data_IF_527550646372
#
_entry.id   IF_527550646372
#
_cell.length_a   1.000
_cell.length_b   1.000
_cell.length_c   1.000
_cell.angle_alpha   90.00
_cell.angle_beta   90.00
_cell.angle_gamma   90.00
#
_symmetry.space_group_name_H-M   'P 1'
#
loop_
_entity.id
_entity.type
_entity.pdbx_description
1 polymer ?
#
# COMPACT_ATOMS: atom_id res chain seq x y z
N UNK A 1 -3.51 -23.47 4.54
CA UNK A 1 -3.16 -22.83 3.99
C UNK A 1 -3.89 -21.68 3.06
N UNK A 2 -4.60 -20.40 3.59
CA UNK A 2 -5.31 -20.01 2.84
C UNK A 2 -4.28 -19.05 1.65
N UNK A 3 -4.80 -19.40 0.73
CA UNK A 3 -3.97 -18.72 -0.84
C UNK A 3 -4.28 -17.44 -1.34
N UNK A 4 -3.30 -16.56 -1.37
CA UNK A 4 -4.07 -15.87 -2.18
C UNK A 4 -3.06 -15.44 -3.76
N UNK A 5 -4.16 -15.24 -4.45
CA UNK A 5 -3.91 -15.68 -6.22
C UNK A 5 -3.79 -14.06 -6.73
N UNK A 6 -2.90 -13.73 -7.62
CA UNK A 6 -2.62 -12.28 -8.48
C UNK A 6 -2.48 -12.74 -9.76
N UNK A 7 -2.73 -11.92 -10.73
CA UNK A 7 -2.32 -11.66 -12.32
C UNK A 7 -1.17 -11.22 -12.53
N UNK A 8 -0.47 -12.30 -13.13
CA UNK A 8 1.09 -11.43 -13.91
C UNK A 8 1.34 -10.85 -14.75
N UNK A 9 2.28 -10.09 -15.05
CA UNK A 9 2.11 -9.38 -16.71
C UNK A 9 2.06 -9.96 -17.55
N UNK A 10 2.37 -11.60 -17.99
CA UNK A 10 2.07 -12.52 -19.27
C UNK A 10 0.29 -12.69 -19.31
N UNK A 11 -0.54 -12.28 -18.13
CA UNK A 11 -1.61 -12.97 -17.91
C UNK A 11 -2.07 -14.37 -17.05
N UNK A 12 -1.25 -15.22 -16.37
CA UNK A 12 -0.80 -16.12 -15.89
C UNK A 12 -1.59 -15.59 -14.37
N UNK A 13 -2.17 -17.04 -13.96
CA UNK A 13 -2.65 -16.53 -12.20
C UNK A 13 -1.70 -17.20 -11.56
N UNK A 14 -1.12 -16.87 -10.00
CA UNK A 14 -0.36 -17.70 -9.21
C UNK A 14 -0.32 -17.29 -7.87
N UNK A 15 -0.32 -18.35 -7.07
CA UNK A 15 -0.74 -18.19 -5.40
C UNK A 15 0.61 -18.02 -4.92
N UNK A 16 0.13 -17.46 -3.77
CA UNK A 16 1.61 -16.73 -2.79
C UNK A 16 1.16 -17.64 -1.25
N UNK A 17 2.39 -18.37 -1.38
CA UNK A 17 2.46 -19.16 0.19
C UNK A 17 3.77 -19.39 0.38
N UNK A 18 4.77 -18.08 0.24
CA UNK A 18 5.91 -18.00 0.65
C UNK A 18 6.79 -17.86 2.13
N UNK A 19 5.54 -16.99 2.82
CA UNK A 19 5.75 -16.30 3.70
C UNK A 19 5.57 -17.62 4.95
N UNK A 20 5.70 -18.20 5.77
CA UNK A 20 5.62 -18.56 6.75
C UNK A 20 5.38 -17.87 8.20
N UNK A 21 4.68 -17.57 8.96
CA UNK A 21 4.69 -17.11 10.49
C UNK A 21 5.18 -17.47 11.34
N UNK A 22 5.92 -17.33 12.28
CA UNK A 22 6.35 -18.00 13.64
C UNK A 22 6.43 -16.95 14.49
N UNK A 23 6.31 -17.02 15.84
CA UNK A 23 6.55 -15.71 16.47
C UNK A 23 7.63 -15.24 17.36
N UNK A 24 7.84 -13.84 17.05
CA UNK A 24 9.72 -14.01 17.40
C UNK A 24 9.41 -14.61 18.90
N UNK A 25 10.84 -14.58 18.81
CA UNK A 25 11.58 -15.23 20.24
C UNK A 25 11.67 -14.56 21.06
N UNK A 26 11.48 -14.48 22.45
CA UNK A 26 11.42 -13.42 23.42
C UNK A 26 12.76 -12.78 23.52
N UNK A 27 14.04 -13.82 23.50
CA UNK A 27 15.22 -13.34 23.46
C UNK A 27 15.42 -12.25 22.08
N UNK A 28 14.60 -12.25 21.21
CA UNK A 28 15.31 -11.04 19.95
C UNK A 28 15.41 -9.74 21.14
N UNK A 29 16.11 -9.49 20.18
CA UNK A 29 16.53 -7.75 20.31
C UNK A 29 15.45 -6.88 19.47
N UNK A 30 14.61 -6.49 20.57
CA UNK A 30 13.62 -5.17 20.08
C UNK A 30 14.39 -3.82 19.60
N UNK A 31 13.98 -2.89 18.36
CA UNK A 31 14.16 -2.23 17.93
C UNK A 31 13.41 -1.13 18.88
N UNK A 32 14.45 -0.03 19.43
CA UNK A 32 13.98 0.97 20.32
C UNK A 32 14.14 2.33 19.96
N UNK A 33 12.93 3.05 18.95
CA UNK A 33 13.13 4.09 18.99
C UNK A 33 13.98 5.36 19.22
N UNK A 34 15.12 5.47 19.13
CA UNK A 34 15.43 6.39 20.44
C UNK A 34 15.64 8.15 19.98
N UNK A 35 15.33 9.33 20.83
CA UNK A 35 15.35 10.14 20.55
C UNK A 35 16.47 11.03 20.48
N UNK A 36 17.91 10.08 19.70
CA UNK A 36 19.40 10.72 19.55
C UNK A 36 19.60 10.90 18.55
N UNK A 37 19.10 10.81 17.33
CA UNK A 37 19.82 10.97 15.66
C UNK A 37 18.38 11.56 14.94
N UNK A 38 18.20 11.70 15.29
CA UNK A 38 16.78 12.14 14.50
C UNK A 38 15.69 13.39 15.51
N UNK A 39 15.94 14.53 15.26
CA UNK A 39 15.39 15.27 16.41
C UNK A 39 14.03 15.60 16.24
N UNK A 40 13.20 15.70 14.50
CA UNK A 40 12.51 15.74 14.31
C UNK A 40 12.27 14.91 12.63
N UNK A 41 11.62 14.05 12.86
CA UNK A 41 11.51 12.80 11.41
C UNK A 41 10.56 13.92 9.72
N UNK A 42 11.53 13.60 8.95
CA UNK A 42 11.25 14.22 8.00
C UNK A 42 10.11 13.62 7.49
N UNK A 43 9.26 14.41 6.87
CA UNK A 43 7.84 14.02 6.16
C UNK A 43 7.88 12.93 5.23
N UNK A 44 9.26 12.43 4.95
CA UNK A 44 9.47 11.77 3.67
C UNK A 44 10.34 11.31 3.43
N UNK A 45 10.68 9.69 3.74
CA UNK A 45 11.95 9.45 3.02
C UNK A 45 11.96 8.54 1.97
N UNK A 46 13.00 8.44 1.08
CA UNK A 46 13.13 7.78 0.15
C UNK A 46 14.29 6.78 -0.10
N UNK A 47 14.61 5.70 0.25
CA UNK A 47 15.41 4.61 -0.02
C UNK A 47 15.84 3.94 -1.57
N UNK A 48 15.23 4.06 -2.10
CA UNK A 48 15.12 3.55 -3.29
C UNK A 48 16.12 3.58 -4.15
N UNK A 49 16.82 5.03 -4.36
CA UNK A 49 18.14 5.28 -5.11
C UNK A 49 19.38 4.35 -4.53
N UNK A 50 19.36 3.52 -3.26
CA UNK A 50 20.19 2.67 -2.82
C UNK A 50 19.84 1.14 -2.96
N UNK A 51 18.29 0.70 -3.34
CA UNK A 51 18.40 -0.26 -3.72
C UNK A 51 18.85 -1.05 -5.16
N UNK A 52 19.08 -2.40 -5.10
CA UNK A 52 19.37 -2.96 -6.73
C UNK A 52 18.31 -3.24 -6.93
N UNK A 53 18.18 -3.92 -8.60
CA UNK A 53 17.02 -3.89 -9.67
C UNK A 53 15.85 -4.39 -9.09
N UNK A 54 14.58 -4.12 -9.17
CA UNK A 54 13.80 -5.32 -9.19
C UNK A 54 13.98 -6.81 -9.28
N UNK A 55 13.53 -7.45 -8.13
CA UNK A 55 13.88 -8.74 -8.21
C UNK A 55 12.77 -9.55 -8.94
N UNK A 56 12.32 -10.73 -9.30
CA UNK A 56 11.30 -11.80 -9.48
C UNK A 56 11.62 -13.05 -9.06
N UNK A 57 10.84 -13.76 -8.00
CA UNK A 57 10.83 -14.93 -7.47
C UNK A 57 10.22 -15.76 -8.55
N UNK A 58 9.81 -15.62 -9.57
CA UNK A 58 8.99 -17.04 -10.29
C UNK A 58 8.18 -17.30 -9.44
N UNK A 59 8.17 -18.92 -9.86
CA UNK A 59 7.02 -19.67 -9.34
C UNK A 59 7.64 -20.06 -7.74
N UNK A 60 8.65 -19.90 -7.48
CA UNK A 60 9.01 -20.38 -6.36
C UNK A 60 8.23 -19.31 -4.84
N UNK A 61 8.32 -20.27 -3.93
CA UNK A 61 7.46 -19.67 -2.75
C UNK A 61 8.79 -18.84 -1.88
N UNK A 62 9.91 -18.47 -2.78
CA UNK A 62 11.05 -17.37 -1.87
C UNK A 62 10.74 -16.26 -1.70
N UNK A 63 9.71 -15.40 -1.31
CA UNK A 63 9.43 -14.35 -0.60
C UNK A 63 10.22 -13.43 0.30
N UNK A 64 10.22 -14.29 1.76
CA UNK A 64 10.70 -14.01 2.63
C UNK A 64 12.23 -14.01 2.10
N UNK A 65 13.02 -14.81 1.31
CA UNK A 65 14.16 -14.70 1.57
C UNK A 65 14.66 -13.79 -0.02
N UNK A 66 13.78 -13.02 -0.59
CA UNK A 66 13.95 -11.54 -1.87
C UNK A 66 13.92 -10.70 -0.87
N UNK A 67 12.64 -10.55 0.22
CA UNK A 67 12.65 -9.57 1.12
C UNK A 67 13.94 -9.14 2.14
N UNK A 68 14.65 -10.37 2.21
CA UNK A 68 16.40 -10.07 3.11
C UNK A 68 16.85 -10.16 2.11
N UNK A 69 16.80 -10.44 1.09
CA UNK A 69 17.90 -10.48 -0.29
C UNK A 69 18.21 -8.66 -0.08
N UNK A 70 16.88 -8.26 -0.82
CA UNK A 70 16.92 -6.67 -1.00
C UNK A 70 17.48 -5.63 0.41
N UNK A 71 17.36 -6.27 1.66
CA UNK A 71 17.90 -5.41 2.74
C UNK A 71 19.45 -5.95 2.89
N UNK A 72 19.56 -6.74 2.57
CA UNK A 72 20.81 -7.05 2.82
C UNK A 72 21.99 -6.49 1.20
N UNK A 73 21.03 -6.68 0.14
CA UNK A 73 22.05 -5.64 -1.56
C UNK A 73 21.76 -4.19 -0.17
N UNK A 74 21.38 -3.82 0.02
CA UNK A 74 21.05 -2.38 0.28
C UNK A 74 22.23 -2.07 1.31
N UNK A 75 22.76 -2.95 2.17
CA UNK A 75 23.63 -3.24 3.14
C UNK A 75 25.00 -3.06 2.34
N UNK A 76 24.69 -4.05 1.16
CA UNK A 76 26.52 -3.87 0.47
C UNK A 76 26.11 -2.61 -0.54
N UNK A 77 25.47 -2.48 -1.36
CA UNK A 77 25.54 -1.44 -2.12
C UNK A 77 26.10 0.17 -1.37
N UNK A 78 25.88 -0.26 0.22
CA UNK A 78 25.67 1.38 0.94
C UNK A 78 27.21 0.98 1.50
N UNK A 79 27.89 0.31 1.67
CA UNK A 79 28.89 -0.20 2.06
C UNK A 79 30.37 -0.14 1.02
N UNK A 80 29.81 -0.91 0.20
CA UNK A 80 30.50 -1.05 -1.34
C UNK A 80 30.49 -0.28 -2.07
N UNK A 81 29.34 0.32 -2.32
CA UNK A 81 29.60 1.73 -3.50
C UNK A 81 29.92 0.54 -4.54
N UNK A 82 30.17 0.59 -5.66
CA UNK A 82 30.71 0.53 -7.26
C UNK A 82 30.77 -0.83 -7.11
N UNK A 83 31.42 -1.76 -5.96
CA UNK A 83 32.07 -2.64 -5.83
C UNK A 83 31.01 -3.59 -5.36
N UNK A 84 29.66 -3.15 -5.63
CA UNK A 84 28.12 -3.84 -4.78
C UNK A 84 28.04 -5.34 -5.56
N UNK A 85 27.52 -5.82 -4.93
CA UNK A 85 27.25 -7.67 -5.66
C UNK A 85 25.65 -7.78 -5.47
N UNK A 86 25.01 -8.11 -6.36
CA UNK A 86 23.39 -8.55 -6.22
C UNK A 86 23.57 -10.52 -5.48
N UNK A 87 23.20 -10.50 -4.20
CA UNK A 87 23.42 -11.87 -3.71
C UNK A 87 22.42 -13.07 -3.64
N UNK A 88 22.59 -14.18 -3.86
CA UNK A 88 21.86 -15.37 -4.01
C UNK A 88 20.75 -15.65 -3.22
N UNK A 89 19.61 -15.33 -3.96
CA UNK A 89 18.35 -15.55 -3.15
C UNK A 89 18.35 -16.99 -2.67
N UNK A 90 18.30 -17.83 -3.83
CA UNK A 90 18.07 -19.16 -3.92
C UNK A 90 19.47 -19.85 -2.62
N UNK A 91 20.64 -19.31 -2.33
CA UNK A 91 21.30 -19.59 -1.40
C UNK A 91 20.12 -19.18 0.30
N UNK A 92 20.20 -18.17 0.14
CA UNK A 92 19.32 -17.46 1.64
C UNK A 92 17.81 -18.33 1.78
N UNK A 93 17.04 -18.75 0.54
CA UNK A 93 16.17 -19.37 0.79
C UNK A 93 15.92 -20.73 1.25
N UNK A 94 17.35 -21.20 0.58
CA UNK A 94 17.38 -22.98 1.17
C UNK A 94 17.82 -22.75 2.69
N UNK A 95 19.21 -22.00 3.22
CA UNK A 95 19.59 -21.59 4.19
C UNK A 95 18.22 -21.96 5.67
N UNK A 96 17.78 -20.61 4.97
CA UNK A 96 16.31 -20.43 5.64
C UNK A 96 15.48 -21.27 5.79
N UNK A 97 15.41 -22.46 4.74
CA UNK A 97 14.07 -23.69 5.29
C UNK A 97 15.57 -24.75 5.95
N UNK A 98 16.67 -24.85 5.81
CA UNK A 98 17.30 -25.58 6.49
C UNK A 98 16.91 -25.37 8.00
N UNK A 99 17.47 -24.27 8.60
CA UNK A 99 17.16 -24.13 9.61
C UNK A 99 15.79 -24.53 10.42
N UNK A 100 15.40 -24.30 9.75
CA UNK A 100 13.37 -25.38 10.12
C UNK A 100 13.26 -26.65 10.16
N UNK A 101 13.72 -27.02 9.25
CA UNK A 101 13.68 -28.39 8.33
C UNK A 101 14.68 -29.12 7.56
N UNK A 102 16.23 -28.96 7.98
CA UNK A 102 17.09 -29.31 7.49
C UNK A 102 17.04 -30.95 6.61
N UNK A 103 16.51 -31.94 7.01
CA UNK A 103 16.46 -33.18 6.71
C UNK A 103 15.23 -32.94 5.22
N UNK A 104 14.23 -32.39 5.39
CA UNK A 104 13.09 -32.26 4.25
C UNK A 104 13.21 -30.59 3.79
N UNK A 105 13.87 -30.27 2.43
CA UNK A 105 13.73 -29.18 2.07
C UNK A 105 12.88 -29.47 0.66
N UNK A 106 11.80 -28.21 0.87
CA UNK A 106 11.09 -28.31 -0.37
C UNK A 106 10.60 -26.95 -0.22
N UNK A 107 9.76 -26.23 -1.57
CA UNK A 107 9.29 -25.26 -1.77
C UNK A 107 8.25 -24.64 -1.22
N UNK A 108 8.36 -24.37 0.34
CA UNK A 108 6.49 -24.58 0.77
C UNK A 108 6.90 -23.04 1.66
N UNK A 109 7.87 -22.36 1.97
CA UNK A 109 8.33 -20.83 2.04
C UNK A 109 9.11 -21.00 3.21
N UNK A 110 9.36 -19.92 3.80
CA UNK A 110 9.81 -20.13 5.09
C UNK A 110 9.80 -18.74 6.11
N UNK A 111 9.97 -18.68 7.01
CA UNK A 111 10.19 -17.82 8.02
C UNK A 111 11.40 -17.12 8.28
N UNK A 112 10.88 -15.35 8.74
CA UNK A 112 11.97 -14.41 8.51
C UNK A 112 13.37 -14.59 9.44
N UNK A 113 12.59 -15.27 10.74
CA UNK A 113 13.14 -15.45 11.71
C UNK A 113 14.89 -16.23 11.34
N UNK A 114 14.26 -17.71 10.29
CA UNK A 114 14.88 -18.36 10.18
C UNK A 114 15.56 -18.17 9.02
N UNK A 115 15.21 -17.41 8.19
CA UNK A 115 16.04 -16.94 6.75
C UNK A 115 17.68 -15.75 7.08
N UNK A 116 16.76 -14.60 9.00
CA UNK A 116 17.82 -13.51 9.02
C UNK A 116 18.90 -14.99 10.19
N UNK A 117 18.61 -16.07 10.86
CA UNK A 117 19.40 -16.58 11.57
C UNK A 117 20.36 -17.47 10.51
N UNK A 118 19.90 -17.98 9.14
CA UNK A 118 20.99 -18.58 8.11
C UNK A 118 22.23 -17.26 7.75
N UNK A 119 21.76 -16.29 8.20
CA UNK A 119 22.43 -14.72 7.13
C UNK A 119 23.93 -14.56 8.26
N UNK A 120 22.89 -14.96 9.63
CA UNK A 120 23.83 -14.93 10.81
C UNK A 120 25.15 -15.89 10.96
N UNK A 121 24.47 -17.05 10.43
CA UNK A 121 25.78 -18.28 10.19
C UNK A 121 26.39 -18.49 8.91
N UNK A 122 25.51 -17.98 8.14
CA UNK A 122 26.79 -18.58 6.66
C UNK A 122 27.08 -17.44 5.59
N UNK A 123 25.66 -16.00 6.11
CA UNK A 123 26.16 -14.96 4.87
C UNK A 123 25.33 -14.91 3.64
N UNK A 124 25.76 -14.71 2.81
CA UNK A 124 25.11 -14.71 1.39
C UNK A 124 26.14 -14.52 0.04
N UNK A 125 26.41 -15.65 -1.01
CA UNK A 125 27.45 -15.31 -1.62
C UNK A 125 26.52 -14.64 -2.86
N UNK A 126 27.25 -14.76 -3.68
CA UNK A 126 26.54 -13.73 -5.12
C UNK A 126 25.48 -14.37 -6.13
N UNK A 127 24.89 -13.80 -6.68
CA UNK A 127 23.93 -14.51 -7.37
C UNK A 127 24.88 -15.14 -8.80
N UNK A 128 25.97 -14.56 -9.00
CA UNK A 128 26.69 -14.96 -9.80
C UNK A 128 27.28 -16.93 -9.64
N UNK A 129 27.73 -16.90 -8.07
CA UNK A 129 28.03 -18.07 -7.62
C UNK A 129 27.12 -19.27 -7.70
N UNK A 130 25.66 -18.54 -7.31
CA UNK A 130 24.75 -19.50 -6.85
C UNK A 130 23.68 -18.62 -7.69
N UNK A 131 23.21 -18.88 -8.70
CA UNK A 131 22.12 -18.16 -9.76
C UNK A 131 20.41 -18.68 -9.35
N UNK A 132 20.01 -17.31 -9.52
CA UNK A 132 18.38 -17.98 -9.73
C UNK A 132 17.79 -18.69 -10.77
N UNK A 133 17.58 -19.98 -10.34
CA UNK A 133 17.13 -21.21 -11.18
C UNK A 133 15.87 -21.70 -10.03
N UNK A 134 14.63 -21.46 -10.75
CA UNK A 134 13.50 -22.45 -9.76
C UNK A 134 13.37 -23.76 -9.58
N UNK A 135 14.23 -24.22 -11.00
CA UNK A 135 14.52 -25.49 -10.85
C UNK A 135 15.79 -25.92 -9.88
N UNK A 136 16.66 -25.75 -9.43
CA UNK A 136 17.50 -25.51 -8.00
C UNK A 136 17.15 -25.13 -7.42
N UNK A 137 15.84 -25.14 -7.04
CA UNK A 137 15.19 -23.90 -5.64
C UNK A 137 15.22 -24.93 -4.56
N UNK A 138 15.28 -26.30 -4.65
CA UNK A 138 15.44 -27.14 -3.14
C UNK A 138 16.83 -27.57 -3.18
N UNK A 139 17.77 -27.59 -4.20
CA UNK A 139 19.17 -27.74 -4.30
C UNK A 139 20.41 -26.78 -3.17
N UNK A 140 20.69 -28.19 -2.56
CA UNK A 140 22.21 -27.69 -1.79
C UNK A 140 23.06 -26.76 -2.30
N UNK A 141 23.03 -25.16 -1.67
CA UNK A 141 24.20 -24.92 -2.63
C UNK A 141 25.69 -25.56 -2.67
N UNK A 142 26.22 -25.20 -3.37
CA UNK A 142 27.62 -25.51 -3.34
C UNK A 142 28.66 -25.28 -2.27
N UNK A 143 29.66 -25.99 -2.21
CA UNK A 143 31.02 -25.69 -1.03
C UNK A 143 31.50 -24.13 -1.01
N UNK A 144 31.81 -24.29 -2.71
CA UNK A 144 32.31 -22.32 -3.31
C UNK A 144 31.14 -20.99 -2.42
N UNK A 145 29.82 -21.51 -2.80
CA UNK A 145 29.01 -20.70 -2.24
C UNK A 145 29.03 -20.20 -0.47
N UNK A 146 28.90 -21.81 -0.13
CA UNK A 146 29.31 -21.36 1.34
C UNK A 146 30.52 -20.57 1.98
N UNK A 147 31.96 -20.58 0.78
CA UNK A 147 33.06 -20.29 1.07
C UNK A 147 32.80 -18.70 1.04
N UNK A 148 32.28 -18.77 0.27
CA UNK A 148 31.79 -16.96 -0.51
C UNK A 148 31.09 -16.07 0.28
N UNK A 149 29.79 -16.80 1.16
CA UNK A 149 28.87 -16.44 1.53
C UNK A 149 29.35 -16.28 3.28
N UNK A 150 30.47 -16.95 3.65
CA UNK A 150 31.23 -16.87 4.81
C UNK A 150 31.65 -15.32 5.09
N UNK A 151 32.22 -14.98 3.87
CA UNK A 151 32.97 -13.64 4.02
C UNK A 151 32.26 -12.40 4.48
N UNK A 152 30.78 -12.36 3.87
CA UNK A 152 30.02 -11.27 4.27
C UNK A 152 28.44 -11.89 5.17
N UNK A 153 28.73 -11.79 6.49
CA UNK A 153 27.60 -12.02 7.68
C UNK A 153 26.81 -10.59 8.42
N UNK A 154 25.53 -11.40 8.75
CA UNK A 154 25.45 -9.57 9.26
C UNK A 154 25.62 -10.25 10.58
N UNK A 155 25.93 -8.87 11.04
CA UNK A 155 26.25 -8.98 12.33
C UNK A 155 24.98 -8.72 13.66
N UNK A 156 24.20 -7.91 13.23
CA UNK A 156 23.24 -7.40 14.50
C UNK A 156 21.48 -7.33 13.54
N UNK A 157 20.99 -8.01 14.20
CA UNK A 157 19.21 -7.50 13.95
C UNK A 157 18.17 -7.18 15.25
N UNK A 158 17.20 -6.43 14.84
CA UNK A 158 15.90 -5.84 15.65
C UNK A 158 14.79 -6.09 15.16
N UNK A 159 14.07 -6.45 15.97
CA UNK A 159 12.26 -7.08 15.71
C UNK A 159 11.78 -5.12 16.04
N UNK A 160 11.44 -4.89 14.78
CA UNK A 160 10.68 -3.42 15.07
C UNK A 160 9.56 -3.33 15.17
N UNK A 161 8.88 -2.61 16.56
CA UNK A 161 6.98 -2.84 16.99
C UNK A 161 6.17 -2.55 15.44
N UNK A 162 5.33 -2.86 15.73
CA UNK A 162 3.77 -2.62 14.53
C UNK A 162 3.33 -1.17 15.12
N UNK A 163 3.75 0.13 14.60
CA UNK A 163 4.12 1.47 15.35
C UNK A 163 4.43 2.17 13.97
N UNK A 164 3.76 3.26 13.71
CA UNK A 164 3.99 4.52 12.97
C UNK A 164 5.27 5.26 13.10
N UNK A 165 5.34 5.65 14.78
CA UNK A 165 6.68 6.61 14.81
C UNK A 165 7.87 5.41 14.90
N UNK A 166 8.03 4.44 15.05
CA UNK A 166 9.06 3.31 15.02
C UNK A 166 9.37 2.61 14.18
N UNK A 167 8.54 2.60 12.64
CA UNK A 167 8.53 2.57 11.49
C UNK A 167 9.52 3.50 11.03
N UNK A 168 8.81 4.67 10.54
CA UNK A 168 9.44 5.93 10.44
C UNK A 168 10.62 6.20 11.19
N UNK A 169 11.21 6.08 12.34
CA UNK A 169 12.22 6.19 12.73
C UNK A 169 13.58 5.10 12.08
N UNK A 170 13.15 3.88 11.73
CA UNK A 170 13.80 3.13 11.52
C UNK A 170 14.33 3.49 10.27
N UNK A 171 13.25 3.79 9.36
CA UNK A 171 13.25 4.47 7.86
C UNK A 171 14.25 5.86 7.57
N UNK A 172 14.13 6.73 8.72
CA UNK A 172 14.52 7.38 8.84
C UNK A 172 16.43 7.74 9.54
N UNK A 173 16.34 6.47 10.12
CA UNK A 173 17.83 5.87 10.44
C UNK A 173 18.60 5.18 9.22
N UNK A 174 17.89 4.78 8.00
CA UNK A 174 18.66 4.85 6.94
C UNK A 174 17.95 2.82 7.22
N UNK A 175 17.35 2.28 7.68
CA UNK A 175 17.13 1.02 8.22
C UNK A 175 15.75 0.63 7.19
N UNK A 176 16.12 -0.16 5.79
CA UNK A 176 14.78 -0.96 5.21
C UNK A 176 14.33 -2.02 5.98
N UNK A 177 12.84 -2.07 6.42
CA UNK A 177 12.21 -3.01 7.47
C UNK A 177 11.71 -4.51 6.14
N UNK A 178 12.15 -5.78 6.55
CA UNK A 178 11.49 -6.54 6.24
C UNK A 178 10.39 -7.10 7.17
N UNK A 179 8.83 -6.96 6.45
CA UNK A 179 7.95 -7.69 6.99
C UNK A 179 7.22 -8.86 6.29
N UNK A 180 6.29 -8.93 7.29
CA UNK A 180 5.27 -10.23 6.77
C UNK A 180 4.07 -9.70 7.09
N UNK A 181 2.84 -9.47 5.87
CA UNK A 181 1.77 -8.92 5.95
C UNK A 181 0.57 -9.94 4.90
N UNK A 182 -0.47 -10.00 6.05
CA UNK A 182 -1.76 -10.42 4.75
C UNK A 182 -1.88 -9.90 3.88
N UNK A 183 -2.14 -10.73 2.76
CA UNK A 183 -2.49 -10.15 1.44
C UNK A 183 -4.10 -10.05 1.40
N UNK A 184 -5.02 -9.69 0.68
CA UNK A 184 -5.94 -9.39 0.20
C UNK A 184 -6.44 -9.60 -1.15
N UNK A 185 -7.63 -9.85 -1.19
CA UNK A 185 -8.15 -10.02 -2.70
C UNK A 185 -7.62 -8.42 -3.97
N UNK A 186 -7.74 -7.51 -3.03
CA UNK A 186 -7.83 -6.31 -3.39
C UNK A 186 -6.61 -5.68 -3.31
N UNK A 187 -5.19 -6.58 -3.21
CA UNK A 187 -4.14 -6.09 -3.16
C UNK A 187 -3.09 -6.11 -4.08
N UNK A 188 -3.41 -7.00 -5.68
CA UNK A 188 -3.05 -6.63 -7.04
C UNK A 188 -4.44 -5.84 -7.48
N UNK A 189 -5.25 -5.25 -6.80
CA UNK A 189 -6.74 -4.68 -7.88
C UNK A 189 -5.87 -2.99 -8.04
N UNK A 190 -5.02 -2.80 -7.77
CA UNK A 190 -4.57 -1.48 -7.72
C UNK A 190 -5.06 -0.49 -8.91
N UNK A 191 -5.95 0.87 -8.68
CA UNK A 191 -6.33 1.29 -9.87
C UNK A 191 -5.52 2.07 -10.56
N UNK A 192 -4.17 2.63 -9.81
CA UNK A 192 -3.12 3.26 -10.13
C UNK A 192 -1.97 2.51 -9.92
N UNK A 193 -0.74 2.23 -10.79
CA UNK A 193 0.34 1.08 -10.71
C UNK A 193 1.05 1.27 -9.03
N UNK A 194 0.64 0.23 -8.47
CA UNK A 194 1.40 0.15 -7.30
C UNK A 194 1.03 0.67 -6.03
N UNK A 195 0.10 1.57 -6.18
CA UNK A 195 -1.43 2.45 -5.24
C UNK A 195 -1.99 1.07 -4.87
N UNK A 196 -1.76 0.32 -3.37
CA UNK A 196 -2.57 -0.72 -2.82
C UNK A 196 -3.95 -0.24 -1.86
N UNK A 197 -5.12 -1.20 -2.56
CA UNK A 197 -6.56 -0.18 -1.32
C UNK A 197 -6.07 -0.99 -0.20
N UNK A 198 -7.10 -0.33 0.77
CA UNK A 198 -7.26 -1.01 1.81
C UNK A 198 -8.72 -1.94 1.68
N UNK A 199 -7.96 -3.24 2.38
CA UNK A 199 -8.89 -4.04 2.54
C UNK A 199 -10.49 -3.92 3.27
N UNK A 200 -11.76 -4.01 2.43
CA UNK A 200 -12.75 -3.74 3.07
C UNK A 200 -12.74 -4.67 4.05
N UNK A 201 -14.25 -4.50 4.85
CA UNK A 201 -14.93 -5.10 5.90
C UNK A 201 -15.41 -6.77 5.41
N UNK A 202 -15.45 -6.76 4.27
CA UNK A 202 -15.91 -8.22 3.62
C UNK A 202 -14.92 -8.89 3.25
N UNK A 203 -13.57 -8.18 2.70
CA UNK A 203 -12.39 -8.68 2.75
C UNK A 203 -11.98 -9.54 3.59
N UNK A 204 -11.79 -8.77 4.92
CA UNK A 204 -11.46 -9.16 6.18
C UNK A 204 -12.15 -10.17 6.93
N UNK A 205 -13.46 -10.28 6.64
CA UNK A 205 -14.71 -11.47 7.26
C UNK A 205 -14.46 -12.85 6.23
N UNK A 206 -13.94 -12.30 5.14
CA UNK A 206 -14.11 -13.75 4.12
C UNK A 206 -12.50 -14.66 4.76
N UNK A 207 -12.42 -16.30 4.74
CA UNK A 207 -11.50 -16.98 5.11
C UNK A 207 -10.23 -17.03 3.67
N UNK A 208 -9.91 -16.11 2.91
CA UNK A 208 -8.70 -16.71 2.22
C UNK A 208 -7.45 -15.29 1.86
N UNK A 209 -6.88 -15.34 2.83
CA UNK A 209 -5.85 -14.46 2.87
C UNK A 209 -4.59 -14.98 3.15
N UNK A 210 -3.58 -14.84 2.15
CA UNK A 210 -2.34 -15.12 1.90
C UNK A 210 -1.04 -14.70 3.09
N UNK A 211 -0.23 -15.29 3.08
CA UNK A 211 0.84 -14.40 3.83
C UNK A 211 1.68 -13.95 2.55
N UNK A 212 2.46 -13.10 2.57
CA UNK A 212 3.70 -12.27 2.16
C UNK A 212 4.36 -11.92 2.71
N UNK A 213 5.65 -11.50 2.32
CA UNK A 213 7.17 -11.05 2.86
C UNK A 213 7.37 -10.07 1.94
N UNK A 214 7.92 -8.70 2.18
CA UNK A 214 8.53 -7.55 1.81
C UNK A 214 9.62 -6.54 1.97
N UNK A 215 9.83 -5.71 1.67
CA UNK A 215 10.66 -4.68 2.32
C UNK A 215 9.95 -3.63 2.03
N UNK A 216 9.62 -2.64 3.02
CA UNK A 216 9.85 -1.69 3.68
C UNK A 216 11.07 -0.57 2.93
N UNK A 217 10.61 0.37 2.22
CA UNK A 217 11.90 0.97 1.90
C UNK A 217 11.83 2.68 1.64
N UNK A 218 10.87 3.18 2.50
CA UNK A 218 10.60 4.65 2.20
C UNK A 218 9.01 4.88 3.26
N UNK A 219 8.98 5.86 2.97
CA UNK A 219 7.42 6.63 3.81
C UNK A 219 7.12 8.52 2.78
N UNK A 220 5.92 8.14 2.98
CA UNK A 220 5.73 9.61 2.37
C UNK A 220 4.14 10.11 3.38
N UNK A 221 4.74 11.10 4.17
CA UNK A 221 3.09 11.37 5.01
C UNK A 221 2.07 12.63 4.22
N UNK A 222 2.52 12.91 3.09
CA UNK A 222 1.61 13.67 1.97
C UNK A 222 0.47 12.71 1.97
N UNK A 223 1.06 11.81 1.52
CA UNK A 223 0.45 10.37 0.96
C UNK A 223 -0.17 9.51 2.08
N UNK A 224 0.18 9.37 3.29
CA UNK A 224 -0.26 8.36 4.50
C UNK A 224 0.33 7.24 3.91
N UNK A 225 1.26 6.64 3.12
CA UNK A 225 1.65 5.46 2.75
C UNK A 225 3.20 5.24 2.78
N UNK A 226 3.27 3.88 3.06
CA UNK A 226 4.74 3.24 3.43
C UNK A 226 5.50 2.97 1.49
N UNK A 227 6.35 2.83 1.21
CA UNK A 227 7.06 3.22 0.09
C UNK A 227 7.62 1.30 -0.01
N UNK A 228 6.93 0.51 -0.79
CA UNK A 228 6.99 -0.84 -0.26
C UNK A 228 7.73 -1.98 -1.73
N UNK A 229 9.16 -2.20 -1.51
CA UNK A 229 9.61 -2.89 -2.44
C UNK A 229 9.23 -4.63 -2.48
N UNK A 230 8.41 -5.04 -3.71
CA UNK A 230 8.06 -6.53 -3.65
C UNK A 230 8.85 -7.14 -4.43
N UNK A 231 8.93 -8.57 -5.17
CA UNK A 231 9.33 -9.34 -5.54
C UNK A 231 8.39 -10.08 -6.78
N UNK A 232 7.85 -9.57 -7.43
CA UNK A 232 7.30 -9.91 -8.58
C UNK A 232 7.96 -9.34 -10.32
N UNK A 233 9.15 -8.84 -10.03
CA UNK A 233 9.63 -8.18 -11.13
C UNK A 233 9.24 -6.46 -11.42
N UNK A 234 9.85 -5.79 -12.10
CA UNK A 234 9.81 -4.50 -12.64
C UNK A 234 8.00 -4.18 -13.22
N UNK A 235 7.97 -5.36 -13.90
CA UNK A 235 6.50 -4.90 -14.37
C UNK A 235 4.81 -4.91 -14.03
N UNK A 236 5.28 -5.27 -12.44
CA UNK A 236 4.84 -5.74 -11.39
C UNK A 236 3.96 -4.00 -10.99
N UNK A 237 3.31 -3.61 -10.39
CA UNK A 237 2.82 -2.13 -9.62
C UNK A 237 3.92 -0.92 -10.09
N UNK A 238 4.31 -0.28 -9.66
CA UNK A 238 5.32 0.81 -10.38
C UNK A 238 6.23 0.29 -9.98
N UNK A 239 6.68 -0.16 -11.46
CA UNK A 239 7.83 -0.54 -11.56
C UNK A 239 8.70 -1.43 -10.58
N UNK A 240 7.57 -2.18 -10.01
CA UNK A 240 8.11 -3.60 -9.16
C UNK A 240 8.11 -3.03 -7.60
N UNK A 241 7.76 -1.80 -7.36
CA UNK A 241 7.33 -1.13 -6.30
C UNK A 241 5.25 -0.86 -6.57
N UNK A 242 5.21 -0.96 -4.61
CA UNK A 242 3.58 -0.67 -3.91
C UNK A 242 3.99 0.45 -2.95
N UNK A 243 2.84 0.93 -3.10
CA UNK A 243 2.32 2.41 -2.13
C UNK A 243 1.21 1.44 -1.03
N UNK A 244 1.86 1.35 -0.15
CA UNK A 244 0.69 0.80 1.13
C UNK A 244 0.46 1.75 2.25
N UNK A 245 -0.94 2.06 2.13
CA UNK A 245 -1.38 3.00 3.28
C UNK A 245 -1.00 2.79 4.59
N UNK A 246 -0.67 3.76 5.53
CA UNK A 246 -0.03 3.63 7.20
C UNK A 246 -1.01 2.85 7.92
N UNK A 247 -2.81 2.88 7.68
CA UNK A 247 -3.82 2.09 8.03
C UNK A 247 -3.55 0.47 7.62
N UNK A 248 -3.35 0.62 6.92
CA UNK A 248 -2.87 -1.08 6.35
C UNK A 248 -1.59 -1.81 7.40
N UNK A 249 -0.53 -1.46 7.34
CA UNK A 249 0.80 -2.13 7.77
C UNK A 249 0.74 -2.00 9.04
N UNK A 250 -0.11 -0.70 9.82
CA UNK A 250 -0.26 -0.36 11.35
C UNK A 250 -1.67 -1.40 11.86
N UNK A 251 -2.26 -2.17 11.26
CA UNK A 251 -3.01 -2.85 11.76
C UNK A 251 -2.55 -3.96 12.31
N UNK A 252 -2.60 -4.52 13.57
CA UNK A 252 -2.60 -5.51 14.05
C UNK A 252 -3.04 -6.96 13.69
N UNK A 253 -4.10 -7.03 12.74
CA UNK A 253 -4.63 -8.09 12.24
C UNK A 253 -3.93 -7.99 11.08
N UNK A 254 -3.50 -7.41 10.48
CA UNK A 254 -2.58 -7.66 9.03
C UNK A 254 -1.64 -8.17 8.97
N UNK A 255 -0.96 -6.60 9.77
CA UNK A 255 0.56 -6.95 10.05
C UNK A 255 0.71 -8.12 10.71
N UNK A 256 1.89 -9.29 10.55
CA UNK A 256 1.90 -9.89 11.45
C UNK A 256 3.35 -9.74 12.91
N UNK A 257 3.07 -8.55 12.83
CA UNK A 257 4.34 -8.08 13.98
C UNK A 257 5.47 -8.77 13.73
N UNK A 258 5.94 -9.41 12.93
CA UNK A 258 7.27 -9.95 12.38
C UNK A 258 8.12 -9.23 11.31
N UNK A 259 8.71 -8.20 11.76
CA UNK A 259 9.58 -6.77 11.39
C UNK A 259 10.57 -7.03 11.69
N UNK A 260 11.77 -6.88 11.13
CA UNK A 260 13.04 -6.82 10.97
C UNK A 260 13.91 -5.95 10.60
N UNK A 261 14.75 -5.49 11.12
CA UNK A 261 15.89 -4.68 10.40
C UNK A 261 17.32 -5.23 10.29
N UNK A 262 18.16 -5.07 9.62
CA UNK A 262 19.46 -5.78 10.10
C UNK A 262 20.09 -4.23 10.04
N UNK A 263 21.39 -4.27 11.07
CA UNK A 263 21.88 -3.90 11.87
C UNK A 263 23.51 -3.84 11.17
N UNK A 264 24.59 -2.96 11.57
CA UNK A 264 25.54 -3.30 11.12
C UNK A 264 26.16 -2.57 12.63
N UNK A 265 27.79 -2.55 13.36
CA UNK A 265 28.33 -1.74 14.34
C UNK A 265 28.69 -0.18 14.09
N UNK A 266 28.74 0.07 12.57
CA UNK A 266 29.07 1.15 11.77
C UNK A 266 27.51 1.76 11.49
N UNK A 267 26.36 1.94 11.89
CA UNK A 267 25.93 2.77 11.53
C UNK A 267 26.38 4.00 10.59
N UNK A 268 25.54 4.08 9.42
CA UNK A 268 25.57 4.93 8.89
C UNK A 268 25.23 6.06 9.20
N UNK A 269 25.36 7.34 9.10
CA UNK A 269 24.45 8.42 9.03
C UNK A 269 23.61 8.47 8.81
N UNK A 270 22.43 9.02 9.30
CA UNK A 270 20.89 9.40 9.17
C UNK A 270 21.10 10.11 7.26
N UNK A 271 20.31 9.51 6.48
CA UNK A 271 20.59 9.67 5.10
C UNK A 271 20.38 11.23 5.03
N UNK A 272 20.39 12.53 5.05
CA UNK A 272 19.79 13.76 4.95
C UNK A 272 19.55 13.85 3.41
N UNK A 273 20.02 12.99 2.49
CA UNK A 273 19.92 13.18 1.20
C UNK A 273 18.92 12.44 0.85
N UNK A 274 18.29 11.26 1.65
CA UNK A 274 16.68 10.34 1.08
C UNK A 274 15.79 10.95 1.90
N UNK A 275 15.96 12.18 2.77
CA UNK A 275 15.05 13.42 3.19
C UNK A 275 14.64 14.37 2.05
N UNK A 276 13.12 14.35 2.70
CA UNK A 276 12.79 15.30 1.73
C UNK A 276 11.46 16.43 2.67
N UNK A 277 11.77 17.79 3.03
CA UNK A 277 11.31 18.24 3.54
C UNK A 277 10.14 18.99 2.68
N UNK A 278 10.19 18.36 1.42
CA UNK A 278 8.57 19.02 0.34
C UNK A 278 7.35 17.82 0.90
N UNK A 279 6.45 18.93 0.98
CA UNK A 279 4.93 17.90 0.96
C UNK A 279 4.75 17.26 -0.60
N UNK A 280 5.53 17.25 -1.56
CA UNK A 280 5.37 16.80 -3.10
C UNK A 280 4.90 15.44 -2.88
N UNK A 281 3.96 15.18 -3.17
CA UNK A 281 3.90 13.51 -3.19
C UNK A 281 4.53 12.78 -4.05
N UNK A 282 4.58 11.85 -3.23
CA UNK A 282 5.21 10.40 -4.19
C UNK A 282 4.10 9.87 -5.09
N UNK A 283 3.27 9.57 -5.40
CA UNK A 283 1.80 9.65 -5.82
C UNK A 283 1.93 10.62 -7.06
N UNK A 284 2.10 10.56 -8.66
CA UNK A 284 1.88 11.53 -9.53
C UNK A 284 1.24 12.69 -9.38
N UNK A 285 1.95 13.81 -8.99
CA UNK A 285 0.90 14.89 -8.85
C UNK A 285 0.29 15.17 -9.74
N UNK A 286 -0.88 16.06 -9.82
CA UNK A 286 -1.96 16.69 -10.73
C UNK A 286 -1.38 17.11 -11.88
N UNK A 287 -0.59 18.24 -11.51
CA UNK A 287 0.68 18.62 -12.80
C UNK A 287 1.12 17.80 -14.26
N UNK A 288 1.14 16.31 -13.45
CA UNK A 288 1.90 15.53 -14.44
C UNK A 288 0.63 15.10 -14.77
N UNK A 289 -0.22 14.70 -14.46
CA UNK A 289 -1.29 14.26 -15.39
C UNK A 289 -1.80 14.98 -16.22
N UNK A 290 -1.65 16.51 -16.14
CA UNK A 290 -2.08 16.96 -16.93
C UNK A 290 -0.89 17.57 -18.42
N UNK A 291 0.14 16.86 -17.64
CA UNK A 291 0.81 16.79 -18.76
C UNK A 291 1.60 15.70 -19.63
N UNK A 292 1.00 14.38 -18.88
CA UNK A 292 0.52 13.37 -19.77
C UNK A 292 -0.34 12.87 -21.21
N UNK A 293 -1.68 14.28 -20.85
CA UNK A 293 -2.48 14.01 -21.89
C UNK A 293 -2.10 14.47 -23.69
N UNK A 294 -2.62 13.89 -24.09
CA UNK A 294 -2.18 14.32 -25.31
C UNK A 294 -2.88 15.95 -25.81
N UNK A 295 -2.45 16.17 -27.04
CA UNK A 295 -3.18 17.45 -27.39
C UNK A 295 -4.71 17.44 -27.93
N UNK A 296 -5.32 15.72 -28.03
CA UNK A 296 -6.54 16.15 -28.31
C UNK A 296 -7.23 15.17 -26.85
N UNK A 297 -6.75 15.37 -25.83
CA UNK A 297 -6.68 14.91 -24.81
C UNK A 297 -7.23 16.08 -24.16
N UNK A 298 -6.11 16.81 -24.19
CA UNK A 298 -6.27 18.00 -23.77
C UNK A 298 -6.63 19.56 -23.77
N UNK A 299 -7.38 19.07 -25.70
CA UNK A 299 -8.17 20.37 -26.29
C UNK A 299 -9.65 19.74 -25.62
N UNK A 300 -10.01 18.62 -25.32
CA UNK A 300 -10.99 17.69 -24.97
C UNK A 300 -11.00 18.35 -23.72
N UNK A 301 -10.40 18.46 -22.93
CA UNK A 301 -10.46 19.18 -21.30
C UNK A 301 -10.93 20.13 -21.14
N UNK A 302 -10.01 21.16 -22.20
CA UNK A 302 -10.17 22.84 -22.41
C UNK A 302 -11.27 22.70 -22.57
N UNK A 303 -12.11 21.79 -23.51
CA UNK A 303 -13.69 22.20 -24.52
C UNK A 303 -14.31 21.76 -23.08
N UNK A 304 -14.42 21.12 -22.59
CA UNK A 304 -15.24 20.64 -21.12
C UNK A 304 -15.40 21.34 -20.37
N UNK A 305 -14.14 21.57 -19.90
CA UNK A 305 -14.02 23.07 -18.36
C UNK A 305 -14.40 24.34 -18.92
N UNK A 306 -14.88 24.87 -20.55
CA UNK A 306 -15.11 25.82 -20.98
C UNK A 306 -14.45 27.29 -20.69
N UNK A 307 -15.16 28.52 -20.27
CA UNK A 307 -14.35 29.37 -20.11
C UNK A 307 -14.34 29.83 -18.75
N UNK A 308 -14.73 28.64 -17.64
CA UNK A 308 -14.28 28.69 -16.10
C UNK A 308 -13.24 27.82 -15.47
N UNK A 309 -11.80 28.32 -15.24
CA UNK A 309 -10.35 27.94 -14.77
C UNK A 309 -11.11 27.08 -14.21
N UNK A 310 -10.08 26.00 -13.14
CA UNK A 310 -10.27 24.93 -12.31
C UNK A 310 -10.29 25.43 -11.21
N UNK A 311 -9.82 25.95 -10.91
CA UNK A 311 -9.40 26.49 -9.88
C UNK A 311 -10.75 27.49 -9.22
N UNK A 312 -11.27 28.05 -10.27
CA UNK A 312 -12.89 28.71 -9.26
C UNK A 312 -13.53 27.34 -9.74
N UNK A 313 -13.93 26.82 -10.41
CA UNK A 313 -15.00 25.33 -10.10
C UNK A 313 -14.69 24.58 -9.18
N UNK A 314 -13.14 24.48 -8.90
CA UNK A 314 -13.19 23.85 -7.31
C UNK A 314 -13.63 24.30 -5.99
N UNK A 315 -13.65 25.75 -6.24
CA UNK A 315 -14.09 26.69 -5.11
C UNK A 315 -15.18 27.01 -5.02
N UNK A 316 -15.80 26.49 -6.26
CA UNK A 316 -16.98 26.93 -6.22
C UNK A 316 -17.98 25.58 -5.87
N UNK A 317 -17.38 24.36 -5.40
CA UNK A 317 -17.77 23.29 -4.99
C UNK A 317 -17.83 23.30 -2.97
N UNK A 318 -16.38 23.67 -3.15
CA UNK A 318 -15.84 24.07 -1.33
C UNK A 318 -17.26 24.98 -1.18
N UNK A 319 -17.44 26.44 -1.90
CA UNK A 319 -18.56 27.52 -1.04
C UNK A 319 -19.64 26.54 -1.33
N UNK A 320 -20.14 25.67 -1.93
CA UNK A 320 -20.99 25.15 -1.97
C UNK A 320 -21.88 24.01 -0.40
N UNK A 321 -20.21 22.87 -0.47
CA UNK A 321 -20.24 22.36 0.78
C UNK A 321 -20.14 23.16 2.37
N UNK A 322 -19.56 24.88 2.46
CA UNK A 322 -19.57 25.81 3.17
C UNK A 322 -21.44 26.59 3.49
N UNK A 323 -22.39 25.78 2.60
CA UNK A 323 -23.51 26.66 3.08
C UNK A 323 -23.42 27.63 2.52
N UNK A 324 -22.80 28.17 1.91
CA UNK A 324 -22.58 29.72 0.89
C UNK A 324 -23.85 30.43 0.63
N UNK A 325 -24.75 31.31 0.73
CA UNK A 325 -25.32 31.89 0.24
C UNK A 325 -25.61 32.84 -0.62
N UNK A 326 -24.44 33.29 -1.16
CA UNK A 326 -23.98 34.60 -1.79
C UNK A 326 -23.38 35.81 -0.77
N UNK A 327 -23.36 35.92 0.92
CA UNK A 327 -23.36 36.74 1.55
C UNK A 327 -22.22 36.00 2.70
N UNK A 328 -21.31 35.50 2.37
CA UNK A 328 -20.27 34.39 3.64
C UNK A 328 -19.33 35.57 4.29
N UNK A 329 -19.28 35.71 5.46
CA UNK A 329 -18.55 36.08 6.62
C UNK A 329 -17.04 35.79 6.48
N UNK A 330 -15.97 36.40 6.56
CA UNK A 330 -14.76 36.70 6.21
C UNK A 330 -13.98 35.44 7.43
N UNK A 331 -14.37 35.41 8.35
CA UNK A 331 -13.91 33.93 8.96
C UNK A 331 -14.25 32.94 8.46
N UNK A 332 -15.75 32.83 8.23
CA UNK A 332 -16.39 31.66 7.18
C UNK A 332 -15.47 31.05 5.92
N UNK A 333 -15.31 32.30 4.79
CA UNK A 333 -14.50 32.48 3.91
C UNK A 333 -12.77 31.57 4.08
N UNK A 334 -12.35 32.46 6.01
CA UNK A 334 -10.95 32.09 5.82
C UNK A 334 -11.09 30.49 6.02
N UNK A 335 -12.03 29.56 6.92
CA UNK A 335 -11.89 28.10 7.33
C UNK A 335 -12.04 27.72 6.28
N UNK A 336 -12.68 27.58 5.11
CA UNK A 336 -13.35 27.67 3.44
C UNK A 336 -11.70 27.20 2.82
N UNK A 337 -11.00 28.88 3.17
CA UNK A 337 -10.09 28.65 2.74
C UNK A 337 -8.89 27.70 2.61
N UNK A 338 -8.85 27.65 4.70
CA UNK A 338 -7.95 26.35 4.69
C UNK A 338 -7.90 24.99 4.29
N UNK A 339 -9.24 24.52 3.91
CA UNK A 339 -9.65 23.43 3.28
C UNK A 339 -9.30 23.06 1.86
N UNK A 340 -9.43 24.69 1.12
CA UNK A 340 -9.17 24.32 -0.08
C UNK A 340 -7.38 24.79 -0.19
N UNK A 341 -7.03 24.67 0.32
CA UNK A 341 -5.58 25.29 -0.22
C UNK A 341 -4.47 24.03 -0.34
N UNK A 342 -5.07 22.99 0.25
CA UNK A 342 -4.21 21.95 0.09
C UNK A 342 -4.26 21.09 -1.36
N UNK A 343 -5.75 21.56 -1.60
CA UNK A 343 -6.01 20.95 -2.62
C UNK A 343 -5.26 21.73 -4.23
N UNK A 344 -5.59 23.36 -3.87
CA UNK A 344 -5.17 24.27 -5.26
C UNK A 344 -3.79 23.83 -5.04
N UNK A 345 -2.55 23.72 -4.35
CA UNK A 345 -1.48 23.80 -4.12
C UNK A 345 -1.31 22.16 -5.00
N UNK A 346 -1.60 21.42 -4.52
CA UNK A 346 -1.79 19.83 -5.62
C UNK A 346 -2.02 19.95 -6.86
N UNK A 347 -2.98 21.17 -7.04
CA UNK A 347 -2.91 21.41 -8.57
C UNK A 347 -2.64 22.69 -9.22
N UNK A 348 -1.08 23.01 -8.49
CA UNK A 348 -0.19 23.90 -8.38
C UNK A 348 -0.87 25.39 -9.01
N UNK A 349 -1.55 25.53 -8.17
CA UNK A 349 -2.22 27.13 -8.55
C UNK A 349 -1.75 27.82 -7.80
N UNK A 350 -1.34 29.24 -8.58
CA UNK A 350 -0.63 30.25 -8.07
C UNK A 350 -1.60 31.25 -7.51
N UNK A 351 -2.76 31.17 -7.40
CA UNK A 351 -3.78 31.89 -6.48
C UNK A 351 -4.08 31.81 -5.17
N UNK A 352 -3.88 32.64 -4.80
CA UNK A 352 -4.42 32.64 -2.52
C UNK A 352 -5.69 32.28 -2.98
N UNK A 353 -6.08 31.08 -2.05
CA UNK A 353 -7.64 30.41 -2.00
C UNK A 353 -8.47 31.35 -1.72
N UNK A 354 -8.16 32.58 -0.86
CA UNK A 354 -9.05 33.53 -0.56
C UNK A 354 -9.64 34.17 -1.58
N UNK A 355 -8.39 34.50 -2.80
CA UNK A 355 -9.20 35.26 -4.07
C UNK A 355 -9.67 34.52 -4.87
N UNK A 356 -9.41 32.67 -4.91
CA UNK A 356 -10.28 32.33 -5.76
C UNK A 356 -11.57 32.07 -5.05
N UNK A 357 -11.97 31.46 -4.38
CA UNK A 357 -13.07 31.94 -3.25
C UNK A 357 -14.11 32.91 -3.51
N UNK A 358 -13.33 34.27 -3.16
CA UNK A 358 -14.26 35.55 -3.55
C UNK A 358 -14.28 35.93 -5.50
N UNK A 359 -13.98 34.95 -6.37
CA UNK A 359 -13.92 35.07 -7.58
C UNK A 359 -15.26 33.47 -8.05
N UNK A 360 -14.87 32.63 -7.44
CA UNK A 360 -16.48 31.85 -7.58
C UNK A 360 -17.45 32.06 -6.66
N UNK A 361 -17.75 33.13 -5.63
CA UNK A 361 -19.14 33.22 -5.07
C UNK A 361 -20.08 34.09 -6.33
N UNK A 362 -19.03 34.91 -6.99
CA UNK A 362 -20.02 35.45 -8.48
C UNK A 362 -20.83 34.35 -9.26
N UNK A 363 -20.64 33.42 -9.22
CA UNK A 363 -20.95 32.10 -9.83
C UNK A 363 -21.99 31.15 -8.97
N UNK A 364 -21.85 31.57 -7.51
CA UNK A 364 -22.30 30.09 -6.79
C UNK A 364 -23.86 29.76 -7.23
N UNK A 365 -24.67 30.68 -7.42
CA UNK A 365 -26.23 30.60 -8.22
C UNK A 365 -26.45 29.67 -9.53
N UNK A 366 -25.15 29.62 -10.42
CA UNK A 366 -25.19 28.59 -11.21
C UNK A 366 -25.16 26.85 -11.13
N UNK A 367 -26.24 26.53 -10.62
CA UNK A 367 -26.37 25.50 -10.28
C UNK A 367 -26.08 24.48 -11.82
N UNK A 368 -26.14 25.00 -12.87
CA UNK A 368 -25.89 24.23 -13.91
C UNK A 368 -24.27 24.24 -13.63
N UNK A 369 -23.28 25.28 -13.65
CA UNK A 369 -21.93 25.46 -13.59
C UNK A 369 -21.20 24.19 -12.47
N UNK A 370 -22.58 23.64 -11.60
CA UNK A 370 -22.05 22.85 -10.35
C UNK A 370 -21.71 21.79 -11.04
N UNK A 371 -23.18 21.19 -11.53
CA UNK A 371 -23.37 19.89 -12.27
C UNK A 371 -22.50 19.65 -12.96
N UNK A 372 -22.29 20.36 -14.21
CA UNK A 372 -21.05 20.45 -14.91
C UNK A 372 -19.27 20.03 -14.32
N UNK A 373 -19.09 20.97 -13.30
CA UNK A 373 -17.73 20.81 -12.55
C UNK A 373 -17.71 19.18 -12.23
N UNK A 374 -18.62 18.75 -11.33
CA UNK A 374 -18.60 17.51 -10.72
C UNK A 374 -18.60 16.52 -11.96
N UNK A 375 -19.60 16.11 -12.85
CA UNK A 375 -19.08 15.45 -14.17
C UNK A 375 -17.64 15.54 -14.47
N UNK A 376 -17.30 16.65 -14.85
CA UNK A 376 -15.94 17.42 -15.90
C UNK A 376 -14.96 16.91 -14.57
N UNK A 377 -15.26 16.91 -13.67
CA UNK A 377 -14.03 16.63 -12.58
C UNK A 377 -14.03 14.98 -12.38
N UNK A 378 -14.86 14.43 -11.84
CA UNK A 378 -15.23 12.41 -12.34
C UNK A 378 -15.06 12.03 -13.54
N UNK A 379 -14.77 12.70 -14.60
CA UNK A 379 -14.30 12.23 -15.87
C UNK A 379 -12.38 12.40 -15.71
N UNK A 380 -12.50 13.31 -15.68
CA UNK A 380 -10.92 13.92 -15.35
C UNK A 380 -9.70 13.63 -14.73
N UNK A 381 -9.83 13.57 -12.98
CA UNK A 381 -9.42 12.81 -12.47
C UNK A 381 -9.45 11.81 -11.76
N UNK A 382 -8.44 11.23 -10.88
CA UNK A 382 -8.19 9.57 -10.43
C UNK A 382 -9.39 9.69 -9.36
N UNK A 383 -9.62 8.57 -9.27
CA UNK A 383 -10.45 8.48 -7.93
C UNK A 383 -10.13 8.69 -6.51
N UNK A 384 -8.21 8.86 -6.40
CA UNK A 384 -7.81 9.03 -5.44
C UNK A 384 -7.57 10.65 -5.25
N UNK A 385 -7.94 11.37 -6.05
CA UNK A 385 -7.52 13.40 -5.89
C UNK A 385 -9.26 13.14 -5.67
N UNK A 386 -10.48 13.28 -6.51
CA UNK A 386 -11.64 12.63 -6.02
C UNK A 386 -11.78 12.63 -4.88
N UNK A 387 -11.32 11.42 -4.01
CA UNK A 387 -11.51 11.05 -2.46
C UNK A 387 -10.36 12.26 -1.28
N UNK A 388 -9.60 12.20 -1.73
CA UNK A 388 -9.08 13.68 -1.59
C UNK A 388 -9.89 14.78 -1.48
N UNK A 389 -10.04 15.40 -2.38
CA UNK A 389 -11.52 16.80 -2.37
C UNK A 389 -12.61 16.15 -1.87
N UNK A 390 -13.41 15.17 -1.66
CA UNK A 390 -14.23 15.17 -0.83
C UNK A 390 -14.15 14.64 0.13
N UNK A 391 -13.11 14.22 1.03
CA UNK A 391 -12.46 14.24 2.32
C UNK A 391 -12.59 15.81 2.41
N UNK A 392 -12.33 16.24 1.95
CA UNK A 392 -12.18 17.98 2.45
C UNK A 392 -13.58 18.90 2.24
N UNK A 393 -14.20 18.00 1.39
CA UNK A 393 -16.04 18.86 1.38
C UNK A 393 -16.57 18.64 2.68
N UNK A 394 -16.41 17.09 3.06
CA UNK A 394 -16.83 16.41 4.35
C UNK A 394 -16.19 17.13 5.68
N UNK A 395 -15.30 17.43 5.49
CA UNK A 395 -14.51 18.10 6.57
C UNK A 395 -14.92 19.35 7.00
N UNK A 396 -15.79 20.72 6.05
CA UNK A 396 -16.01 21.19 5.49
C UNK A 396 -17.70 21.11 6.44
N UNK A 397 -18.23 20.52 5.85
CA UNK A 397 -19.77 20.22 6.40
C UNK A 397 -19.90 19.71 7.91
N UNK A 398 -19.05 19.63 8.76
CA UNK A 398 -18.55 19.14 9.64
C UNK A 398 -18.08 20.07 10.42
N UNK A 399 -17.82 20.91 10.07
CA UNK A 399 -16.42 22.02 10.95
C UNK A 399 -17.84 23.33 11.58
N UNK A 400 -19.43 22.92 11.54
CA UNK A 400 -20.01 24.01 12.24
C UNK A 400 -21.08 22.97 13.33
N UNK A 401 -21.40 23.31 14.28
CA UNK A 401 -22.21 22.86 15.32
C UNK A 401 -23.66 22.47 14.84
N UNK A 402 -24.08 22.98 13.94
CA UNK A 402 -25.46 22.93 13.49
C UNK A 402 -25.20 22.42 12.21
N UNK A 403 -25.18 21.19 11.59
CA UNK A 403 -24.83 20.83 9.99
C UNK A 403 -26.19 20.65 9.56
N UNK A 404 -26.44 21.40 8.36
CA UNK A 404 -27.86 21.53 7.52
C UNK A 404 -27.75 20.20 6.59
N UNK A 405 -28.85 19.17 6.75
CA UNK A 405 -29.01 18.16 5.88
C UNK A 405 -29.27 18.32 4.40
N UNK A 406 -29.08 19.86 4.11
CA UNK A 406 -29.04 20.27 2.40
C UNK A 406 -27.38 20.09 1.85
N UNK A 407 -26.61 20.56 3.26
CA UNK A 407 -24.98 20.82 2.73
C UNK A 407 -24.28 19.23 2.89
N UNK A 408 -24.83 18.32 3.57
CA UNK A 408 -24.15 16.97 3.53
C UNK A 408 -24.58 16.24 2.66
N UNK A 409 -26.01 16.69 2.53
CA UNK A 409 -26.79 15.68 1.08
C UNK A 409 -26.06 16.13 -0.24
N UNK A 410 -25.33 17.44 -0.61
CA UNK A 410 -24.51 17.76 -1.63
C UNK A 410 -23.24 17.20 -1.32
N UNK A 411 -22.48 17.00 -0.45
CA UNK A 411 -21.61 16.44 -0.59
C UNK A 411 -21.65 14.95 -0.81
N UNK A 412 -22.63 14.28 -0.08
CA UNK A 412 -23.00 12.71 -0.47
C UNK A 412 -23.08 12.77 -2.11
N UNK A 413 -24.12 13.78 -2.81
CA UNK A 413 -24.32 13.43 -3.72
C UNK A 413 -23.26 13.24 -4.90
N UNK A 414 -21.99 14.55 -4.24
CA UNK A 414 -21.03 14.31 -4.97
C UNK A 414 -20.24 13.14 -5.10
N UNK A 415 -19.82 12.21 -3.87
CA UNK A 415 -18.93 11.31 -3.30
C UNK A 415 -20.13 9.98 -4.35
N UNK A 416 -21.32 10.16 -4.08
CA UNK A 416 -21.68 9.23 -4.95
C UNK A 416 -21.50 8.96 -6.51
N UNK A 417 -21.62 10.50 -7.13
CA UNK A 417 -21.68 10.64 -8.43
C UNK A 417 -19.90 10.64 -9.09
N UNK A 418 -18.57 10.39 -8.02
CA UNK A 418 -17.88 10.65 -8.03
C UNK A 418 -17.55 9.04 -7.89
N UNK A 419 -18.67 7.88 -7.27
CA UNK A 419 -18.16 6.62 -7.37
C UNK A 419 -17.16 6.10 -5.45
N UNK A 420 -17.04 7.78 -4.89
CA UNK A 420 -15.97 7.20 -3.62
C UNK A 420 -17.31 6.59 -2.75
N UNK A 421 -16.40 5.34 -2.27
CA UNK A 421 -17.25 4.66 -1.52
C UNK A 421 -17.40 5.20 0.21
N UNK A 422 -18.23 6.20 0.41
CA UNK A 422 -18.27 6.57 1.97
C UNK A 422 -18.01 5.68 3.00
N UNK A 423 -17.51 5.86 4.25
CA UNK A 423 -17.52 5.86 5.68
C UNK A 423 -18.61 5.58 6.10
N UNK A 424 -19.37 4.38 6.12
CA UNK A 424 -20.42 4.57 7.10
C UNK A 424 -20.55 4.41 7.91
N UNK A 425 -21.09 5.66 9.02
CA UNK A 425 -21.61 5.42 10.51
C UNK A 425 -22.44 4.89 10.48
N UNK A 426 -22.94 3.46 10.69
CA UNK A 426 -23.75 2.73 11.64
C UNK A 426 -24.08 3.45 13.35
N UNK A 427 -25.44 4.03 12.98
CA UNK A 427 -26.27 4.64 13.90
C UNK A 427 -27.44 3.39 13.99
N UNK A 428 -27.86 2.61 14.69
CA UNK A 428 -29.14 1.69 14.90
C UNK A 428 -29.87 1.06 14.03
N UNK A 429 -29.92 0.03 13.60
CA UNK A 429 -31.64 -0.48 13.26
C UNK A 429 -31.90 -1.62 14.44
N UNK A 430 -32.52 -1.79 15.35
CA UNK A 430 -33.02 -2.55 15.87
C UNK A 430 -34.03 -3.87 15.13
N UNK A 431 -34.01 -5.12 15.73
CA UNK A 431 -34.17 -6.21 15.72
C UNK A 431 -35.58 -6.29 15.91
N UNK A 432 -36.15 -6.89 14.59
CA UNK A 432 -37.58 -7.11 14.26
C UNK A 432 -37.69 -8.62 14.04
N UNK A 433 -37.79 -9.76 14.71
CA UNK A 433 -38.13 -10.73 14.41
C UNK A 433 -39.65 -10.70 13.63
N UNK A 434 -40.32 -11.44 13.14
CA UNK A 434 -42.04 -12.27 12.77
C UNK A 434 -41.91 -13.27 11.86
N UNK A 435 -42.27 -14.40 12.36
CA UNK A 435 -42.38 -15.56 12.30
C UNK A 435 -43.25 -15.91 11.29
N UNK A 436 -43.37 -16.40 10.03
CA UNK A 436 -44.94 -17.56 9.71
C UNK A 436 -44.24 -18.39 8.63
N UNK A 437 -44.38 -19.45 8.29
CA UNK A 437 -45.28 -19.94 8.41
C UNK A 437 -45.53 -21.56 7.64
N UNK A 438 -45.79 -22.70 7.68
CA UNK A 438 -45.90 -23.93 7.07
C UNK A 438 -47.10 -23.41 5.80
N UNK A 439 -46.67 -23.90 4.45
CA UNK A 439 -47.70 -24.56 3.50
C UNK A 439 -46.93 -25.71 3.18
N UNK A 440 -47.82 -26.82 2.65
CA UNK A 440 -47.77 -28.57 2.33
C UNK A 440 -47.81 -29.18 0.96
N UNK A 441 -47.30 -30.17 0.85
CA UNK A 441 -48.08 -30.80 -0.18
C UNK A 441 -47.16 -31.43 -1.70
N UNK A 442 -46.63 -32.36 -1.97
CA UNK A 442 -46.02 -33.00 -3.07
C UNK A 442 -45.45 -34.29 -3.06
N UNK A 443 -46.78 -35.12 -2.97
CA UNK A 443 -46.57 -36.62 -3.93
C UNK A 443 -45.51 -37.29 -4.69
N UNK A 444 -46.27 -38.62 -4.00
CA UNK A 444 -45.99 -40.06 -4.50
C UNK A 444 -44.76 -40.75 -4.87
N UNK A 445 -44.68 -41.92 -4.65
CA UNK A 445 -43.37 -43.29 -4.11
C UNK A 445 -44.37 -43.79 -5.61
N UNK A 446 -43.39 -44.80 -6.98
CA UNK A 446 -43.68 -46.04 -7.55
C UNK A 446 -42.65 -46.65 -7.62
N UNK A 447 -42.75 -47.43 -7.49
CA UNK A 447 -41.23 -48.32 -8.24
C UNK A 447 -41.03 -49.79 -7.44
N UNK A 448 -42.36 -50.55 -7.80
CA UNK A 448 -42.57 -52.32 -7.25
C UNK A 448 -41.08 -52.90 -7.68
N UNK A 449 -40.67 -53.96 -6.80
CA UNK A 449 -40.79 -55.52 -7.39
C UNK A 449 -39.32 -56.00 -7.89
N UNK A 450 -38.76 -57.02 -7.45
CA UNK A 450 -38.21 -58.40 -7.22
C UNK A 450 -36.81 -58.04 -8.78
N UNK A 451 -35.89 -59.02 -8.68
CA UNK A 451 -35.83 -60.53 -8.51
C UNK A 451 -34.09 -60.27 -7.94
N UNK A 452 -33.95 -62.06 -7.48
CA UNK A 452 -32.67 -62.30 -6.91
C UNK A 452 -31.56 -62.77 -7.98
N UNK A 453 -30.44 -63.44 -7.41
CA UNK A 453 -29.52 -64.16 -7.63
C UNK A 453 -28.44 -63.34 -6.95
N UNK A 454 -27.67 -63.84 -5.96
CA UNK A 454 -26.51 -64.81 -5.72
C UNK A 454 -25.35 -65.17 -6.51
N UNK A 455 -24.18 -64.99 -5.43
CA UNK A 455 -23.07 -65.62 -5.49
C UNK A 455 -21.65 -65.02 -5.37
N UNK A 456 -20.30 -65.10 -5.03
CA UNK A 456 -19.16 -64.60 -5.22
C UNK A 456 -18.51 -63.59 -4.69
#
# INVERSE_FOLDING_TARGET
MNTFNFTQADGSSRAVVGYRYAPPKAAAKRYVAGRGNVSRLPPKVDLRPFMSPIEDQKATNSCAANATAGAYEYLVKRHLGEDAYDVSRLFIYYNGRAVDDPENIQDEGSVLQSVIASLKEHGACSEETWAFDPEAVNEQPSDEAYQEAAQFRIEDTELVPTNLEAWKMALAEGHPIIFGVKLFSSFDKHKKAGLVPVPTSRETGRESHGGHAMLCVGYSDPDQVFIVRNSWGPEWGDKGYCYIPYRYLMNEEYNFGDSWIIKRIDVLPPDEETWSDDEESVLEDVSSVLAQLDEDEYAGLLESMGDVPLDVRLALLFLRAAGADGDIADDELRATAEHITPVLEQLGSRQSAEKVLRNALRRLDDEQLVEETIEVLGEVFSQEVLASIASQLQEIVGSDDDVSEEEQAFVDAVVERWQIEPAEDEGDEEEGDEDEGDEDEGDEEEGDEDEEEEDE
#
